data_IF_769183580423
#
_entry.id   IF_769183580423
#
_cell.length_a   1.000
_cell.length_b   1.000
_cell.length_c   1.000
_cell.angle_alpha   90.00
_cell.angle_beta   90.00
_cell.angle_gamma   90.00
#
_symmetry.space_group_name_H-M   'P 1'
#
loop_
_entity.id
_entity.type
_entity.pdbx_description
1 polymer ?
#
# COMPACT_ATOMS: atom_id res chain seq x y z
N UNK A 1 2.44 -23.97 -11.74
CA UNK A 1 2.83 -22.98 -10.42
C UNK A 1 2.25 -22.29 -10.91
N UNK A 2 1.08 -21.35 -9.67
CA UNK A 2 0.47 -20.37 -10.12
C UNK A 2 0.75 -18.81 -9.66
N UNK A 3 0.11 -17.99 -9.51
CA UNK A 3 0.67 -16.69 -8.77
C UNK A 3 -0.92 -16.37 -7.70
N UNK A 4 -0.40 -16.55 -6.59
CA UNK A 4 -1.68 -15.88 -5.63
C UNK A 4 -1.79 -14.71 -5.20
N UNK A 5 -2.61 -13.79 -5.07
CA UNK A 5 -2.71 -12.27 -4.55
C UNK A 5 -3.30 -12.67 -3.29
N UNK A 6 -2.34 -11.85 -2.04
CA UNK A 6 -3.06 -11.62 -1.12
C UNK A 6 -3.21 -10.22 -0.50
N UNK A 7 -4.59 -9.78 -0.86
CA UNK A 7 -4.97 -8.68 0.01
C UNK A 7 -5.24 -8.49 1.26
N UNK A 8 -5.19 -7.06 1.51
CA UNK A 8 -4.75 -7.23 3.41
C UNK A 8 -4.85 -5.52 3.82
N UNK A 9 -5.11 -5.41 4.80
CA UNK A 9 -5.58 -4.37 5.24
C UNK A 9 -4.33 -3.99 6.71
N UNK A 10 -3.77 -2.81 6.32
CA UNK A 10 -2.70 -2.04 7.48
C UNK A 10 -3.07 -1.09 8.10
N UNK A 11 -3.38 -1.29 9.49
CA UNK A 11 -3.93 -0.12 10.27
C UNK A 11 -3.28 0.00 12.07
N UNK A 12 -3.72 1.39 12.49
CA UNK A 12 -3.31 1.68 13.66
C UNK A 12 -1.23 1.24 14.18
N UNK A 13 -1.27 0.14 14.49
CA UNK A 13 0.04 -0.02 14.84
C UNK A 13 1.19 -0.71 13.93
N UNK A 14 0.37 -1.60 13.16
CA UNK A 14 1.14 -1.71 11.98
C UNK A 14 1.52 -0.93 10.87
N UNK A 15 0.44 0.08 10.99
CA UNK A 15 1.13 1.48 10.22
C UNK A 15 2.28 2.13 10.24
N UNK A 16 3.18 1.75 11.65
CA UNK A 16 4.48 1.85 11.94
C UNK A 16 5.58 1.44 11.34
N UNK A 17 5.27 -0.15 10.61
CA UNK A 17 6.28 -0.85 9.96
C UNK A 17 6.52 -0.75 8.71
N UNK A 18 7.79 -0.60 8.72
CA UNK A 18 8.45 -0.70 7.66
C UNK A 18 8.34 -1.54 6.55
N UNK A 19 8.85 -1.08 5.18
CA UNK A 19 8.77 -2.19 3.91
C UNK A 19 9.11 -3.37 4.03
N UNK A 20 10.40 -2.92 4.59
CA UNK A 20 11.21 -4.48 4.38
C UNK A 20 10.71 -5.18 6.16
N UNK A 21 10.59 -4.48 6.99
CA UNK A 21 10.00 -5.52 8.14
C UNK A 21 8.94 -5.99 7.72
N UNK A 22 7.86 -5.31 6.91
CA UNK A 22 6.62 -5.60 6.18
C UNK A 22 6.92 -7.63 5.75
N UNK A 23 7.80 -7.44 4.43
CA UNK A 23 7.95 -8.70 3.74
C UNK A 23 9.02 -9.52 4.76
N UNK A 24 9.97 -8.84 6.00
CA UNK A 24 10.22 -10.02 6.82
C UNK A 24 8.55 -10.58 7.68
N UNK A 25 7.75 -9.62 8.31
CA UNK A 25 6.41 -10.24 8.81
C UNK A 25 6.15 -11.29 7.87
N UNK A 26 6.01 -11.02 6.40
CA UNK A 26 5.26 -11.74 5.73
C UNK A 26 5.64 -13.01 5.39
N UNK A 27 7.14 -13.03 4.94
CA UNK A 27 8.02 -14.28 4.76
C UNK A 27 8.26 -15.28 6.19
N UNK A 28 8.22 -14.80 7.40
CA UNK A 28 7.62 -15.83 8.62
C UNK A 28 6.00 -16.15 8.83
N UNK A 29 5.71 -15.25 8.11
CA UNK A 29 4.04 -15.81 8.39
C UNK A 29 3.74 -17.04 7.25
N UNK A 30 4.22 -16.46 6.00
CA UNK A 30 4.32 -17.78 5.36
C UNK A 30 5.23 -19.19 5.24
N UNK A 31 6.01 -18.74 5.77
CA UNK A 31 6.86 -20.05 6.41
C UNK A 31 5.72 -20.72 7.46
N UNK A 32 5.17 -20.24 8.55
CA UNK A 32 4.85 -20.88 10.12
C UNK A 32 3.43 -21.23 9.38
N UNK A 33 2.61 -20.74 8.40
CA UNK A 33 1.19 -20.98 7.75
C UNK A 33 1.06 -22.79 7.58
N UNK A 34 2.09 -23.37 7.31
CA UNK A 34 2.32 -24.20 6.23
C UNK A 34 1.98 -24.77 4.94
N UNK A 35 1.43 -23.46 4.08
CA UNK A 35 0.88 -23.07 2.97
C UNK A 35 2.27 -23.54 1.81
N UNK A 36 1.76 -24.32 0.67
CA UNK A 36 2.63 -24.71 -0.19
C UNK A 36 3.07 -23.20 -1.01
N UNK A 37 3.81 -22.69 -0.68
CA UNK A 37 4.30 -21.21 -1.34
C UNK A 37 5.84 -21.91 -1.80
N UNK A 38 6.12 -21.32 -3.23
CA UNK A 38 7.34 -21.50 -3.93
C UNK A 38 8.45 -20.55 -3.35
N UNK A 39 9.68 -21.61 -3.17
CA UNK A 39 10.98 -20.75 -3.04
C UNK A 39 12.10 -20.48 -3.84
N UNK A 40 12.37 -19.31 -3.78
CA UNK A 40 13.87 -19.11 -5.27
C UNK A 40 14.46 -20.11 -5.27
N UNK A 41 14.92 -20.14 -6.05
CA UNK A 41 16.52 -21.69 -6.33
C UNK A 41 17.58 -20.63 -6.24
N UNK A 42 18.64 -21.12 -5.37
CA UNK A 42 19.71 -20.92 -5.73
C UNK A 42 20.72 -21.17 -4.45
N UNK A 43 21.76 -20.44 -3.43
CA UNK A 43 22.11 -20.54 -2.30
C UNK A 43 21.48 -20.21 -1.00
N UNK A 44 20.56 -18.98 -1.52
CA UNK A 44 19.14 -18.22 -0.32
C UNK A 44 18.37 -18.76 -0.80
N UNK A 45 17.28 -19.66 -0.35
CA UNK A 45 15.94 -20.03 -0.66
C UNK A 45 14.98 -19.13 -0.03
N UNK A 46 14.37 -18.59 -0.83
CA UNK A 46 13.84 -17.26 -0.02
C UNK A 46 11.88 -17.54 -0.56
N UNK A 47 11.32 -17.04 -0.20
CA UNK A 47 9.95 -17.33 -0.72
C UNK A 47 9.37 -16.29 -1.79
N UNK A 48 9.19 -16.24 -2.82
CA UNK A 48 9.13 -15.35 -3.88
C UNK A 48 7.33 -14.89 -4.06
N UNK A 49 7.46 -13.36 -3.15
CA UNK A 49 7.02 -12.59 -3.44
C UNK A 49 7.07 -10.94 -3.76
N UNK A 50 6.16 -10.31 -4.30
CA UNK A 50 6.01 -8.51 -4.81
C UNK A 50 4.82 -8.20 -4.47
N UNK A 51 5.25 -7.09 -3.57
CA UNK A 51 4.13 -6.15 -3.52
C UNK A 51 4.10 -4.95 -4.04
N UNK A 52 2.64 -5.34 -4.20
CA UNK A 52 2.19 -4.26 -5.67
C UNK A 52 2.23 -2.54 -5.50
N UNK A 53 2.23 -1.70 -3.87
CA UNK A 53 2.34 -0.35 -3.99
C UNK A 53 2.19 -0.51 -2.24
N UNK A 54 3.74 -0.42 -1.90
CA UNK A 54 4.09 -0.54 -1.06
C UNK A 54 3.62 0.73 -0.23
N UNK A 55 3.20 0.71 0.91
CA UNK A 55 3.15 2.12 1.58
C UNK A 55 4.47 2.90 2.76
N UNK A 56 3.84 3.95 2.46
CA UNK A 56 4.95 4.97 3.76
C UNK A 56 5.09 4.46 4.88
N UNK A 57 5.95 4.58 5.23
CA UNK A 57 5.73 4.85 6.76
C UNK A 57 4.94 5.02 7.43
N UNK A 58 3.75 5.32 8.27
CA UNK A 58 3.11 5.77 9.42
C UNK A 58 1.96 6.08 8.18
N UNK A 59 1.89 5.71 7.63
CA UNK A 59 -0.09 5.07 6.24
C UNK A 59 -0.30 3.84 6.33
N UNK A 60 -2.03 4.08 6.66
CA UNK A 60 -2.96 2.68 6.60
C UNK A 60 -3.64 2.48 5.65
N UNK A 61 -4.13 1.51 5.31
CA UNK A 61 -4.55 1.53 3.68
C UNK A 61 -5.49 0.25 4.10
N UNK A 62 -6.52 -0.22 3.20
CA UNK A 62 -7.64 -1.62 3.33
C UNK A 62 -7.49 -2.32 2.07
N UNK A 63 -6.02 -1.74 1.26
CA UNK A 63 -6.19 -2.01 -0.06
C UNK A 63 -4.45 -2.69 -0.44
N UNK A 64 -4.01 -3.07 1.07
CA UNK A 64 -3.10 -3.47 0.41
C UNK A 64 -2.95 -5.10 -0.33
N UNK A 65 -1.55 -5.18 -1.22
CA UNK A 65 -1.53 -7.12 -1.57
C UNK A 65 -0.26 -7.39 -1.81
N UNK A 66 -0.51 -8.08 -1.60
CA UNK A 66 1.63 -8.86 -1.88
C UNK A 66 1.11 -10.30 -2.73
N UNK A 67 1.89 -11.01 -3.87
CA UNK A 67 1.32 -11.49 -5.03
C UNK A 67 2.50 -12.85 -4.59
N UNK A 68 2.55 -13.88 -4.42
CA UNK A 68 2.75 -15.35 -3.97
C UNK A 68 2.82 -16.09 -4.89
N UNK A 69 4.34 -16.94 -5.22
CA UNK A 69 4.09 -17.70 -6.33
C UNK A 69 3.69 -19.11 -5.18
N UNK A 70 2.85 -20.30 -5.87
CA UNK A 70 2.63 -21.36 -5.23
C UNK A 70 3.07 -22.48 -5.82
N UNK A 71 3.29 -23.99 -4.84
CA UNK A 71 3.26 -24.95 -6.10
C UNK A 71 2.02 -25.80 -6.10
N UNK A 72 1.11 -25.27 -5.37
CA UNK A 72 -0.47 -25.95 -5.65
C UNK A 72 -0.98 -25.91 -6.94
N UNK A 73 -1.46 -26.42 -7.28
CA UNK A 73 -2.30 -26.80 -8.36
C UNK A 73 -3.63 -25.92 -8.64
N UNK A 74 -4.03 -26.24 -7.66
CA UNK A 74 -5.61 -25.58 -7.09
C UNK A 74 -5.50 -25.35 -5.56
N UNK A 75 -5.21 -23.89 -5.12
CA UNK A 75 -4.95 -24.02 -3.77
C UNK A 75 -6.48 -23.52 -3.00
N UNK A 76 -6.69 -23.83 -1.56
CA UNK A 76 -7.58 -23.36 -1.72
C UNK A 76 -7.86 -22.24 -0.84
N UNK A 77 -8.21 -20.82 -1.52
CA UNK A 77 -8.25 -19.91 -0.61
C UNK A 77 -8.90 -19.07 -0.15
N UNK A 78 -9.87 -19.72 0.90
CA UNK A 78 -10.82 -19.55 1.94
C UNK A 78 -9.60 -20.33 3.08
N UNK A 79 -9.19 -21.47 2.70
CA UNK A 79 -7.87 -22.29 4.11
C UNK A 79 -6.95 -21.34 3.94
N UNK A 80 -6.14 -20.58 3.30
CA UNK A 80 -5.59 -19.90 3.08
C UNK A 80 -5.49 -18.70 3.71
N UNK A 81 -6.40 -17.43 3.48
CA UNK A 81 -7.02 -16.63 4.57
C UNK A 81 -7.36 -16.53 5.78
N UNK A 82 -7.83 -18.21 6.33
CA UNK A 82 -8.32 -18.36 7.69
C UNK A 82 -7.26 -18.72 8.44
N UNK A 83 -5.96 -19.80 7.56
CA UNK A 83 -4.55 -20.27 8.15
C UNK A 83 -3.65 -18.86 8.06
N UNK A 84 -3.53 -17.92 7.45
CA UNK A 84 -3.09 -16.54 8.20
C UNK A 84 -3.45 -15.55 8.62
N UNK A 85 -4.69 -15.30 8.91
CA UNK A 85 -5.45 -14.64 9.90
C UNK A 85 -5.28 -15.44 10.83
N UNK A 86 -5.02 -16.33 11.25
CA UNK A 86 -4.68 -16.98 12.52
C UNK A 86 -3.44 -16.76 13.26
N UNK A 87 -2.51 -16.40 12.34
CA UNK A 87 -1.05 -15.82 13.02
C UNK A 87 -0.68 -15.22 12.35
N UNK A 88 -1.52 -13.73 12.20
CA UNK A 88 -1.26 -12.04 11.40
C UNK A 88 -1.17 -11.58 13.18
N UNK A 89 0.18 -10.69 12.79
CA UNK A 89 -0.10 -9.58 13.71
C UNK A 89 -1.14 -8.54 13.94
N UNK A 90 -1.57 -8.15 15.18
CA UNK A 90 -2.60 -7.08 15.28
C UNK A 90 -1.98 -5.74 14.05
N UNK A 91 -3.63 -5.42 13.51
CA UNK A 91 -3.38 -4.39 12.60
C UNK A 91 -3.09 -4.47 11.50
N UNK A 92 -3.41 -6.00 11.28
CA UNK A 92 -2.56 -6.33 10.11
C UNK A 92 -4.02 -7.37 9.46
N UNK A 93 -4.75 -7.89 8.60
CA UNK A 93 -6.06 -8.43 8.28
C UNK A 93 -6.10 -8.93 6.92
N UNK A 94 -5.92 -10.07 6.54
CA UNK A 94 -6.14 -10.88 5.24
C UNK A 94 -7.71 -10.47 5.16
N UNK A 95 -8.08 -9.83 3.56
CA UNK A 95 -9.20 -9.81 3.49
C UNK A 95 -9.69 -10.58 2.66
N UNK A 96 -8.64 -10.50 1.47
CA UNK A 96 -9.66 -11.61 0.23
C UNK A 96 -7.89 -12.16 0.00
N UNK A 97 -7.90 -13.62 -0.69
CA UNK A 97 -6.89 -14.82 -1.46
C UNK A 97 -7.68 -15.06 -2.79
N UNK A 98 -6.88 -14.55 -3.59
CA UNK A 98 -7.09 -15.17 -5.37
C UNK A 98 -6.23 -15.30 -6.07
N UNK A 99 -6.51 -16.07 -7.23
CA UNK A 99 -5.50 -15.72 -8.57
C UNK A 99 -5.39 -14.32 -8.53
N UNK A 100 -3.92 -13.87 -9.49
CA UNK A 100 -3.72 -12.85 -9.70
C UNK A 100 -4.77 -12.71 -11.09
N UNK A 101 -5.32 -11.57 -11.50
CA UNK A 101 -6.09 -11.43 -12.66
C UNK A 101 -5.57 -9.98 -13.19
N UNK A 102 -4.82 -9.25 -12.42
CA UNK A 102 -4.12 -8.41 -13.55
C UNK A 102 -3.21 -8.06 -12.81
N UNK A 103 -1.61 -7.82 -13.43
CA UNK A 103 -0.40 -7.52 -12.97
C UNK A 103 -0.78 -6.57 -11.76
N UNK A 104 0.97 -5.90 -11.01
CA UNK A 104 0.75 -4.94 -9.78
C UNK A 104 1.34 -3.89 -10.54
N UNK A 105 2.07 -3.96 -11.60
CA UNK A 105 2.51 -2.75 -12.57
C UNK A 105 1.75 -1.98 -13.47
N UNK A 106 0.46 -2.67 -13.71
CA UNK A 106 -0.62 -2.25 -14.07
C UNK A 106 -1.58 -1.09 -13.19
N UNK A 107 -1.05 -0.76 -12.14
CA UNK A 107 -1.92 -0.05 -11.18
C UNK A 107 -0.88 1.23 -10.81
N UNK A 108 -1.83 2.55 -11.88
CA UNK A 108 -1.81 3.79 -12.29
C UNK A 108 -1.61 4.58 -11.30
N UNK A 109 -2.64 4.32 -10.29
CA UNK A 109 -3.15 5.65 -9.54
C UNK A 109 -3.37 4.76 -7.95
N UNK A 110 -3.14 5.58 -7.07
CA UNK A 110 -3.21 5.02 -5.59
C UNK A 110 -4.12 6.75 -5.32
N UNK A 111 -5.50 6.12 -4.26
CA UNK A 111 -6.71 7.15 -3.51
C UNK A 111 -5.86 7.27 -2.79
N UNK A 112 -5.58 8.78 -2.14
CA UNK A 112 -5.31 8.67 -1.01
C UNK A 112 -6.30 9.77 0.19
N UNK A 113 -7.31 9.02 1.57
CA UNK A 113 -7.83 10.07 1.79
C UNK A 113 -6.69 10.45 3.30
N UNK A 114 -7.31 12.13 3.26
CA UNK A 114 -6.19 12.25 4.32
C UNK A 114 -6.72 13.38 5.11
N UNK A 115 -6.47 13.00 6.47
CA UNK A 115 -7.42 13.60 7.53
C UNK A 115 -6.76 14.58 8.29
N UNK A 116 -7.13 15.98 8.98
CA UNK A 116 -6.80 17.14 9.64
C UNK A 116 -7.73 17.25 10.39
N UNK A 117 -7.46 18.00 11.34
CA UNK A 117 -8.47 18.55 12.46
C UNK A 117 -9.37 19.56 12.06
N UNK A 118 -10.44 19.93 12.06
CA UNK A 118 -11.50 20.94 11.67
C UNK A 118 -10.90 22.34 11.83
N UNK A 119 -9.76 22.66 12.51
CA UNK A 119 -9.63 23.75 12.87
C UNK A 119 -8.39 24.32 12.07
N UNK A 120 -7.87 23.31 10.99
CA UNK A 120 -7.16 23.35 9.61
C UNK A 120 -8.18 24.03 8.35
N UNK A 121 -9.21 23.60 8.74
CA UNK A 121 -10.27 23.86 6.97
C UNK A 121 -9.99 24.85 6.69
N UNK A 122 -9.88 25.99 7.39
CA UNK A 122 -9.31 27.37 6.68
C UNK A 122 -8.12 27.92 6.03
N UNK A 123 -7.00 27.20 6.73
CA UNK A 123 -5.72 26.95 5.74
C UNK A 123 -5.58 26.04 4.61
N UNK A 124 -6.47 24.93 4.29
CA UNK A 124 -6.80 23.95 3.38
C UNK A 124 -7.56 24.66 2.55
N UNK A 125 -8.80 25.15 2.73
CA UNK A 125 -9.43 26.23 1.50
C UNK A 125 -8.83 27.51 1.18
N UNK A 126 -7.82 27.91 1.62
CA UNK A 126 -6.93 29.20 1.13
C UNK A 126 -5.96 28.24 0.21
N UNK A 127 -5.55 27.15 0.07
CA UNK A 127 -5.14 25.80 -0.82
C UNK A 127 -5.80 26.32 -2.61
N UNK A 128 -7.20 26.71 -2.15
CA UNK A 128 -7.48 26.22 -3.39
C UNK A 128 -7.92 27.94 -4.22
N UNK A 129 -7.28 28.81 -3.45
CA UNK A 129 -7.25 30.24 -3.93
C UNK A 129 -6.34 30.33 -4.27
N UNK A 130 -5.13 29.54 -3.94
CA UNK A 130 -3.48 30.05 -4.71
C UNK A 130 -3.72 29.28 -6.21
N UNK A 131 -3.56 29.85 -7.14
CA UNK A 131 -2.78 29.46 -9.09
C UNK A 131 -1.79 28.88 -8.72
N UNK A 132 -0.79 28.56 -8.02
CA UNK A 132 0.45 28.23 -8.10
C UNK A 132 0.88 27.73 -6.64
N UNK A 133 1.09 26.61 -6.29
CA UNK A 133 1.79 25.83 -5.35
C UNK A 133 3.05 25.47 -5.78
N UNK A 134 4.06 25.66 -5.64
CA UNK A 134 5.46 25.47 -6.08
C UNK A 134 6.11 24.24 -4.92
N UNK A 135 6.58 23.23 -5.11
CA UNK A 135 7.08 22.46 -3.91
C UNK A 135 8.75 21.97 -4.36
N UNK A 136 9.33 22.39 -3.59
CA UNK A 136 10.70 21.52 -3.71
C UNK A 136 10.58 20.29 -2.91
N UNK A 137 11.08 19.11 -4.14
CA UNK A 137 10.97 17.33 -3.71
C UNK A 137 12.94 17.75 -4.05
N UNK A 138 13.51 17.15 -3.01
CA UNK A 138 14.64 17.05 -2.58
C UNK A 138 15.12 15.07 -3.07
N UNK A 139 15.81 15.05 -3.54
CA UNK A 139 16.53 13.40 -3.78
C UNK A 139 17.99 13.86 -3.34
N UNK A 140 18.25 12.95 -3.27
CA UNK A 140 20.04 12.71 -2.88
C UNK A 140 20.60 12.85 -3.61
N UNK A 141 20.81 13.43 -4.93
CA UNK A 141 21.34 14.20 -5.89
C UNK A 141 20.42 15.43 -6.78
N UNK A 142 19.88 15.84 -6.65
CA UNK A 142 19.22 16.90 -6.89
C UNK A 142 17.62 17.90 -5.88
N UNK A 143 17.72 18.38 -6.67
CA UNK A 143 16.46 19.27 -6.05
C UNK A 143 15.47 19.78 -6.91
N UNK A 144 14.01 19.57 -7.04
CA UNK A 144 12.85 19.66 -8.39
C UNK A 144 11.85 19.77 -7.75
N UNK A 145 11.52 21.65 -8.29
CA UNK A 145 10.37 22.00 -8.18
C UNK A 145 9.56 21.34 -8.72
N UNK A 146 8.51 20.80 -8.27
CA UNK A 146 7.31 20.39 -8.40
C UNK A 146 5.82 21.02 -8.42
N UNK A 147 4.93 21.58 -9.61
CA UNK A 147 3.90 22.32 -9.32
C UNK A 147 2.82 21.52 -8.48
N UNK A 148 2.70 21.53 -7.40
CA UNK A 148 1.18 20.77 -6.43
C UNK A 148 0.06 21.01 -7.88
N UNK A 149 -0.32 21.96 -8.18
CA UNK A 149 -1.51 22.35 -8.83
C UNK A 149 -1.75 21.71 -9.61
N UNK A 150 -0.96 20.92 -10.39
CA UNK A 150 -0.69 19.85 -11.67
C UNK A 150 -1.32 18.78 -11.47
N UNK A 151 -0.86 18.19 -10.17
CA UNK A 151 -1.08 16.96 -9.50
C UNK A 151 -2.22 17.04 -8.66
N UNK A 152 -2.69 17.87 -7.70
CA UNK A 152 -4.26 18.20 -6.62
C UNK A 152 -4.62 19.55 -7.36
N UNK A 153 -5.29 19.72 -8.08
CA UNK A 153 -6.32 21.00 -8.74
C UNK A 153 -6.72 22.23 -7.72
N UNK A 154 -7.29 20.75 -7.42
CA UNK A 154 -8.38 21.55 -5.80
C UNK A 154 -8.83 20.14 -5.08
N UNK A 155 -9.04 21.16 -3.56
CA UNK A 155 -9.23 20.21 -2.56
C UNK A 155 -10.85 20.11 -2.25
N UNK A 156 -11.52 19.05 -2.39
CA UNK A 156 -13.06 18.82 -1.67
C UNK A 156 -12.91 18.48 -0.49
N UNK A 157 -13.30 19.95 0.43
CA UNK A 157 -13.08 19.13 2.25
C UNK A 157 -14.83 18.35 2.49
N UNK A 158 -14.80 17.26 3.61
CA UNK A 158 -15.45 16.72 3.75
C UNK A 158 -15.81 16.98 5.50
N UNK A 159 -16.62 17.43 6.15
CA UNK A 159 -16.78 17.51 7.54
C UNK A 159 -16.66 16.10 8.20
N UNK A 160 -16.05 15.81 8.98
CA UNK A 160 -16.01 14.48 9.74
C UNK A 160 -15.69 14.42 11.04
N UNK A 161 -16.92 15.29 11.86
CA UNK A 161 -17.25 15.51 13.50
C UNK A 161 -15.77 16.68 13.59
N UNK A 162 -14.81 16.53 14.38
CA UNK A 162 -14.21 17.17 14.78
C UNK A 162 -12.94 17.47 14.16
N UNK A 163 -12.77 17.05 12.78
CA UNK A 163 -11.98 16.49 11.71
C UNK A 163 -12.68 16.82 10.07
N UNK A 164 -11.98 17.23 9.15
CA UNK A 164 -12.21 17.63 7.88
C UNK A 164 -11.07 16.67 7.03
N UNK A 165 -11.78 15.75 5.97
CA UNK A 165 -11.53 14.64 5.18
C UNK A 165 -11.08 15.59 3.60
N UNK A 166 -10.08 14.95 3.00
CA UNK A 166 -10.37 14.98 1.47
C UNK A 166 -9.31 13.63 1.00
N UNK A 167 -9.72 13.44 -0.39
CA UNK A 167 -9.26 12.71 -1.46
C UNK A 167 -8.80 13.42 -2.16
N UNK A 168 -7.27 12.52 -2.70
CA UNK A 168 -5.62 12.69 -3.50
C UNK A 168 -5.93 11.42 -4.24
N UNK A 169 -5.74 12.04 -5.90
CA UNK A 169 -5.16 10.80 -6.37
C UNK A 169 -3.58 11.23 -6.73
N UNK A 170 -2.71 10.10 -6.53
CA UNK A 170 -1.35 9.81 -6.45
C UNK A 170 -0.90 9.02 -7.92
N UNK A 171 -0.43 9.65 -8.86
CA UNK A 171 0.17 8.56 -10.02
C UNK A 171 1.36 8.12 -9.04
N UNK A 172 1.26 6.53 -9.39
CA UNK A 172 2.28 5.62 -8.39
C UNK A 172 3.33 5.34 -9.88
N UNK A 173 3.24 5.34 -10.68
CA UNK A 173 4.28 4.92 -11.86
C UNK A 173 4.40 6.65 -12.87
N UNK A 174 5.09 7.22 -12.39
CA UNK A 174 5.84 8.38 -13.10
C UNK A 174 7.03 7.69 -13.38
N UNK A 175 7.11 7.04 -14.99
CA UNK A 175 8.09 6.57 -15.02
C UNK A 175 9.09 7.80 -15.65
N UNK A 176 10.36 7.99 -14.78
CA UNK A 176 11.08 9.03 -15.01
C UNK A 176 11.56 9.06 -16.78
N UNK A 177 11.30 9.50 -17.20
CA UNK A 177 12.41 9.79 -18.77
C UNK A 177 13.83 9.27 -18.18
#
# INVERSE_FOLDING_TARGET
>A
MITVRISFEKKNEASYISLLDMQRVMQRILKRSGLPVWHTLGFNPHIYMTFACPLSLGQESECECVDVKTEAEQPDFEHWKTALNAIMPAGIVVTKVAPVEMKADLIAYACYEISYPAAEAEKLMQYNALESVPVEKKSKRNTKTVELKEHVPALELTEAGERVQFEILSLIHISEP
#
